data_IF_034863109757
#
_entry.id   IF_034863109757
#
_cell.length_a   1.000
_cell.length_b   1.000
_cell.length_c   1.000
_cell.angle_alpha   90.00
_cell.angle_beta   90.00
_cell.angle_gamma   90.00
#
_symmetry.space_group_name_H-M   'P 1'
#
loop_
_entity.id
_entity.type
_entity.pdbx_description
1 polymer ?
#
# COMPACT_ATOMS: atom_id res chain seq x y z
N UNK A 1 -45.82 -25.68 2.14
CA UNK A 1 -45.99 -24.46 2.79
C UNK A 1 -44.39 -23.83 2.91
N UNK A 2 -43.91 -22.87 2.66
CA UNK A 2 -43.14 -22.33 3.30
C UNK A 2 -43.04 -21.32 4.06
N UNK A 3 -42.16 -21.53 4.89
CA UNK A 3 -41.51 -20.90 6.18
C UNK A 3 -40.09 -20.74 6.45
N UNK A 4 -39.63 -19.03 5.44
CA UNK A 4 -38.41 -18.59 5.65
C UNK A 4 -38.30 -18.03 7.00
N UNK A 5 -37.18 -18.40 7.52
CA UNK A 5 -36.77 -16.94 8.73
C UNK A 5 -35.45 -16.50 8.82
N UNK A 6 -35.02 -15.33 8.88
CA UNK A 6 -34.34 -14.54 8.46
C UNK A 6 -33.34 -14.74 9.33
N UNK A 7 -32.49 -15.07 8.43
CA UNK A 7 -30.60 -14.78 8.84
C UNK A 7 -30.68 -13.35 9.46
N UNK A 8 -30.13 -12.79 10.37
CA UNK A 8 -30.03 -12.09 11.12
C UNK A 8 -28.58 -11.13 10.24
N UNK A 9 -28.51 -10.21 9.91
CA UNK A 9 -27.39 -9.13 9.65
C UNK A 9 -26.59 -8.67 10.69
N UNK A 10 -25.56 -9.61 11.09
CA UNK A 10 -24.42 -9.17 12.22
C UNK A 10 -24.14 -7.79 12.00
N UNK A 11 -23.98 -6.30 12.16
CA UNK A 11 -23.70 -5.27 11.83
C UNK A 11 -22.54 -5.35 13.48
N UNK A 12 -21.61 -5.69 12.87
CA UNK A 12 -20.36 -4.66 14.06
C UNK A 12 -19.96 -3.77 14.03
N UNK A 13 -20.30 -3.04 15.29
CA UNK A 13 -19.85 -1.50 15.67
C UNK A 13 -18.42 -2.05 15.92
N UNK A 14 -17.50 -1.34 15.14
CA UNK A 14 -16.31 -1.07 15.48
C UNK A 14 -15.94 0.54 15.87
N UNK A 15 -16.23 0.28 17.51
CA UNK A 15 -16.07 1.66 18.09
C UNK A 15 -14.51 2.67 18.06
N UNK A 16 -14.23 3.18 17.25
CA UNK A 16 -12.83 3.73 17.11
C UNK A 16 -12.60 4.76 17.98
N UNK A 17 -12.69 4.80 19.64
CA UNK A 17 -12.15 5.67 20.02
C UNK A 17 -10.52 6.16 20.21
N UNK A 18 -10.34 7.64 19.81
CA UNK A 18 -8.59 7.97 20.12
C UNK A 18 -8.80 9.16 19.85
N UNK A 19 -9.47 9.91 20.35
CA UNK A 19 -9.01 11.46 21.06
C UNK A 19 -7.74 11.66 20.99
N UNK A 20 -6.86 12.37 20.56
CA UNK A 20 -6.05 13.29 21.15
C UNK A 20 -5.54 14.05 20.07
N UNK A 21 -5.87 15.32 20.14
CA UNK A 21 -5.23 16.73 19.77
C UNK A 21 -4.63 17.37 20.63
N UNK A 22 -2.68 17.32 19.66
CA UNK A 22 -1.98 17.88 20.78
C UNK A 22 -1.27 18.81 19.33
N UNK A 23 -2.15 20.20 18.73
CA UNK A 23 -1.39 21.81 18.76
C UNK A 23 0.22 21.70 19.39
N UNK A 24 1.50 21.89 18.28
CA UNK A 24 2.56 22.16 18.85
C UNK A 24 2.47 23.41 17.61
N UNK A 25 2.60 24.68 17.81
CA UNK A 25 2.80 26.12 16.82
C UNK A 25 4.41 26.15 17.37
N UNK A 26 4.62 25.64 15.88
CA UNK A 26 6.38 26.71 15.92
C UNK A 26 6.70 27.57 14.71
N UNK A 27 6.63 28.78 15.30
CA UNK A 27 7.09 29.88 14.39
C UNK A 27 8.27 29.76 13.81
N UNK A 28 8.52 29.62 12.28
CA UNK A 28 10.23 30.12 12.29
C UNK A 28 10.10 31.40 10.94
N UNK A 29 9.99 32.24 11.19
CA UNK A 29 10.34 33.46 10.44
C UNK A 29 11.81 33.65 9.97
N UNK A 30 12.38 33.53 8.32
CA UNK A 30 13.66 33.30 8.36
C UNK A 30 13.39 34.34 7.03
N UNK A 31 13.73 34.94 6.41
CA UNK A 31 13.99 35.82 5.21
C UNK A 31 15.08 35.45 4.38
N UNK A 32 14.33 35.70 3.36
CA UNK A 32 15.55 36.04 2.12
C UNK A 32 17.15 35.54 1.73
N UNK A 33 17.08 34.76 0.80
CA UNK A 33 18.55 34.97 0.35
C UNK A 33 18.41 34.36 -1.32
N UNK A 34 18.15 35.68 -2.08
CA UNK A 34 18.54 35.44 -3.37
C UNK A 34 19.65 34.60 -3.93
N UNK A 35 19.40 33.64 -4.42
CA UNK A 35 20.95 33.09 -4.61
C UNK A 35 20.63 32.84 -6.32
N UNK A 36 21.60 33.51 -6.86
CA UNK A 36 21.33 33.23 -8.52
C UNK A 36 21.93 32.00 -9.27
N UNK A 37 21.17 31.00 -10.09
CA UNK A 37 21.35 30.02 -10.54
C UNK A 37 22.84 30.18 -11.80
N UNK A 38 23.47 28.99 -11.18
CA UNK A 38 24.55 28.83 -12.50
C UNK A 38 25.66 27.49 -11.74
N UNK A 39 24.69 26.57 -12.35
CA UNK A 39 25.33 24.91 -12.39
C UNK A 39 24.30 23.78 -12.91
N UNK A 40 24.87 23.43 -14.57
CA UNK A 40 24.18 22.84 -14.73
C UNK A 40 25.39 20.90 -14.77
N UNK A 41 24.32 20.04 -15.05
CA UNK A 41 24.95 18.86 -15.06
C UNK A 41 25.28 18.12 -13.76
N UNK A 42 24.51 17.18 -13.26
CA UNK A 42 25.30 16.03 -12.58
C UNK A 42 23.97 15.14 -12.55
N UNK A 43 23.39 14.41 -13.27
CA UNK A 43 23.17 12.77 -12.97
C UNK A 43 21.44 12.68 -12.19
N UNK A 44 20.67 13.71 -11.85
CA UNK A 44 19.28 13.63 -11.64
C UNK A 44 18.55 12.74 -11.63
N UNK A 45 18.39 11.43 -11.34
CA UNK A 45 17.27 10.82 -11.91
C UNK A 45 15.91 11.46 -11.39
N UNK A 46 15.33 11.99 -12.77
CA UNK A 46 13.97 12.31 -12.50
C UNK A 46 13.36 10.91 -12.40
N UNK A 47 12.87 11.25 -11.15
CA UNK A 47 11.89 10.00 -10.62
C UNK A 47 10.28 10.96 -11.66
N UNK A 48 9.81 10.05 -12.45
CA UNK A 48 8.75 10.23 -13.00
C UNK A 48 7.61 10.13 -12.08
N UNK A 49 7.24 11.36 -12.44
CA UNK A 49 6.16 11.78 -11.58
C UNK A 49 5.08 11.12 -12.55
N UNK A 50 5.16 9.38 -11.85
CA UNK A 50 4.29 8.50 -12.30
C UNK A 50 3.31 8.87 -10.85
N UNK A 51 2.27 9.80 -11.33
CA UNK A 51 0.52 9.68 -10.53
C UNK A 51 -0.09 8.40 -10.78
N UNK A 52 0.63 7.74 -9.58
CA UNK A 52 -0.39 6.67 -9.53
C UNK A 52 -1.91 7.10 -8.54
N UNK A 53 -2.91 8.04 -9.81
CA UNK A 53 -4.09 8.39 -9.59
C UNK A 53 -4.90 7.02 -9.37
N UNK A 54 -6.57 7.51 -8.93
CA UNK A 54 -6.98 6.42 -8.09
C UNK A 54 -7.42 5.18 -9.32
N UNK A 55 -6.77 4.86 -10.44
CA UNK A 55 -7.66 4.36 -11.48
C UNK A 55 -6.84 3.11 -11.40
N UNK A 56 -6.70 2.79 -10.03
CA UNK A 56 -5.90 1.51 -10.25
C UNK A 56 -6.68 0.23 -9.96
N UNK A 57 -7.88 0.64 -9.15
CA UNK A 57 -8.80 -0.48 -8.99
C UNK A 57 -10.14 -1.04 -10.46
N UNK A 58 -10.00 0.16 -10.95
CA UNK A 58 -10.59 -0.25 -12.03
C UNK A 58 -10.21 -1.19 -13.22
N UNK A 59 -9.06 -0.54 -13.65
CA UNK A 59 -8.12 -1.06 -14.25
C UNK A 59 -7.89 -2.79 -13.81
N UNK A 60 -7.39 -2.69 -12.37
CA UNK A 60 -7.49 -4.33 -11.87
C UNK A 60 -8.34 -4.80 -11.86
N UNK A 61 -9.64 -4.20 -11.95
CA UNK A 61 -10.82 -5.76 -12.60
C UNK A 61 -11.14 -6.12 -13.64
N UNK A 62 -10.59 -4.98 -14.80
CA UNK A 62 -10.91 -5.03 -16.45
C UNK A 62 -10.08 -6.08 -16.27
N UNK A 63 -8.84 -6.00 -16.21
CA UNK A 63 -7.21 -7.03 -16.29
C UNK A 63 -7.71 -8.05 -15.59
N UNK A 64 -8.06 -8.03 -14.89
CA UNK A 64 -8.12 -9.66 -13.90
C UNK A 64 -9.42 -10.41 -14.26
N UNK A 65 -10.80 -9.36 -14.47
CA UNK A 65 -11.98 -10.04 -14.91
C UNK A 65 -11.74 -10.66 -16.35
N UNK A 66 -11.21 -10.34 -17.33
CA UNK A 66 -10.91 -10.71 -18.61
C UNK A 66 -9.91 -11.83 -18.17
N UNK A 67 -8.83 -12.03 -17.50
CA UNK A 67 -8.03 -13.15 -17.25
C UNK A 67 -8.61 -14.64 -16.64
N UNK A 68 -9.09 -13.99 -15.51
CA UNK A 68 -10.21 -15.40 -15.13
C UNK A 68 -11.73 -15.01 -15.70
N UNK A 69 -11.87 -14.74 -16.91
CA UNK A 69 -13.17 -14.72 -17.37
C UNK A 69 -14.40 -14.98 -16.36
N UNK A 70 -14.07 -13.64 -15.74
CA UNK A 70 -15.46 -13.63 -14.59
C UNK A 70 -16.39 -13.04 -15.97
N UNK A 71 -17.85 -13.55 -15.21
CA UNK A 71 -19.22 -13.08 -15.35
C UNK A 71 -19.43 -11.79 -15.04
N UNK A 72 -20.40 -11.04 -15.94
CA UNK A 72 -20.84 -9.41 -15.43
C UNK A 72 -21.23 -9.66 -14.19
N UNK A 73 -21.92 -10.60 -13.13
CA UNK A 73 -22.65 -10.75 -12.14
C UNK A 73 -21.29 -11.02 -11.30
N UNK A 74 -20.43 -12.14 -11.50
CA UNK A 74 -19.43 -11.72 -10.64
C UNK A 74 -17.84 -10.43 -10.88
N UNK A 75 -17.97 -9.43 -11.82
CA UNK A 75 -17.43 -8.61 -12.35
C UNK A 75 -18.43 -7.39 -11.12
N UNK A 76 -19.68 -7.23 -11.25
CA UNK A 76 -20.27 -6.38 -10.14
C UNK A 76 -20.26 -6.76 -9.13
N UNK A 77 -20.33 -7.86 -8.47
CA UNK A 77 -20.38 -8.42 -7.01
C UNK A 77 -18.76 -7.67 -6.59
N UNK A 78 -17.72 -8.49 -7.22
CA UNK A 78 -16.52 -7.72 -6.73
C UNK A 78 -15.70 -6.25 -6.83
N UNK A 79 -17.12 -5.55 -7.90
CA UNK A 79 -17.07 -4.17 -7.80
C UNK A 79 -17.58 -3.38 -5.98
N UNK A 80 -18.90 -3.94 -6.06
CA UNK A 80 -19.43 -4.07 -4.64
C UNK A 80 -18.52 -4.40 -3.46
N UNK A 81 -17.94 -5.33 -3.57
CA UNK A 81 -16.86 -5.07 -2.34
C UNK A 81 -16.26 -4.19 -2.13
N UNK A 82 -15.50 -4.03 -3.44
CA UNK A 82 -14.03 -2.92 -3.42
C UNK A 82 -14.77 -2.04 -3.00
N UNK A 83 -16.02 -1.07 -3.07
CA UNK A 83 -16.90 -0.13 -3.26
C UNK A 83 -16.49 0.43 -2.22
N UNK A 84 -17.68 -0.79 -1.12
CA UNK A 84 -18.14 -0.82 0.36
C UNK A 84 -16.67 -0.51 1.37
N UNK A 85 -15.02 -1.20 0.73
CA UNK A 85 -14.43 -1.09 1.56
C UNK A 85 -13.23 0.03 0.97
N UNK A 86 -13.70 1.20 0.27
CA UNK A 86 -12.84 2.27 0.07
C UNK A 86 -12.52 2.95 0.83
N UNK A 87 -13.64 3.27 1.69
CA UNK A 87 -13.15 4.52 2.32
C UNK A 87 -12.02 3.83 3.68
N UNK A 88 -12.33 2.70 4.37
CA UNK A 88 -11.76 1.92 4.91
C UNK A 88 -10.34 1.80 4.71
N UNK A 89 -10.21 1.48 3.47
CA UNK A 89 -8.90 1.12 2.53
C UNK A 89 -8.00 2.97 2.83
N UNK A 90 -8.87 3.48 2.37
CA UNK A 90 -7.82 5.21 2.31
C UNK A 90 -7.80 5.58 3.53
N UNK A 91 -8.73 5.56 4.51
CA UNK A 91 -8.37 5.64 5.85
C UNK A 91 -7.21 5.02 6.14
N UNK A 92 -6.69 3.59 6.48
CA UNK A 92 -6.15 2.56 6.90
C UNK A 92 -4.60 2.92 6.14
N UNK A 93 -4.73 3.00 4.74
CA UNK A 93 -3.33 3.83 3.63
C UNK A 93 -2.89 5.17 4.76
N UNK A 94 -3.82 5.96 4.88
CA UNK A 94 -3.17 7.53 5.36
C UNK A 94 -2.32 7.21 6.71
N UNK A 95 -3.16 6.56 7.58
CA UNK A 95 -2.86 6.23 8.77
C UNK A 95 -1.17 5.31 9.24
N UNK A 96 -0.97 4.66 7.92
CA UNK A 96 0.13 3.94 7.68
C UNK A 96 1.36 4.84 6.85
N UNK A 97 0.63 5.57 6.36
CA UNK A 97 1.63 6.69 5.67
C UNK A 97 1.93 7.60 7.00
N UNK A 98 1.13 8.04 7.72
CA UNK A 98 1.13 8.93 8.56
C UNK A 98 2.11 8.51 9.56
N UNK A 99 2.09 7.31 10.22
CA UNK A 99 3.18 6.69 11.27
C UNK A 99 4.32 6.15 10.97
N UNK A 100 4.39 5.42 9.59
CA UNK A 100 5.54 5.43 8.77
C UNK A 100 6.36 7.17 8.68
N UNK A 101 6.15 8.08 8.20
CA UNK A 101 6.16 9.49 8.07
C UNK A 101 6.57 9.95 9.60
N UNK A 102 5.99 9.88 10.50
CA UNK A 102 6.26 10.16 12.08
C UNK A 102 7.42 9.35 12.54
N UNK A 103 7.37 7.75 12.30
CA UNK A 103 8.43 7.13 12.22
C UNK A 103 10.06 7.88 11.82
N UNK A 104 9.66 8.32 10.47
CA UNK A 104 11.19 8.60 9.77
C UNK A 104 11.82 9.89 10.17
N UNK A 105 11.05 11.20 10.59
CA UNK A 105 11.12 12.16 11.10
C UNK A 105 11.59 11.70 12.53
N UNK A 106 11.11 11.36 13.69
CA UNK A 106 12.02 10.98 14.83
C UNK A 106 13.51 9.99 14.43
N UNK A 107 13.41 9.47 13.80
CA UNK A 107 15.03 8.79 13.19
C UNK A 107 15.60 9.87 12.51
N UNK A 108 15.41 10.72 11.64
CA UNK A 108 15.93 11.97 11.26
C UNK A 108 16.44 12.94 12.58
N UNK A 109 15.63 13.38 13.67
CA UNK A 109 15.72 14.13 14.28
C UNK A 109 16.43 13.50 15.78
N UNK A 110 16.85 12.30 15.27
CA UNK A 110 17.75 11.59 16.64
C UNK A 110 16.89 11.73 17.89
N UNK A 111 15.49 11.16 17.88
CA UNK A 111 14.59 11.29 18.89
C UNK A 111 14.78 9.95 19.94
N UNK A 112 14.12 10.42 21.41
CA UNK A 112 14.62 9.29 22.18
C UNK A 112 14.85 7.55 21.45
N UNK A 113 14.87 6.83 21.98
CA UNK A 113 15.04 5.21 22.21
C UNK A 113 13.46 5.05 22.66
N UNK A 114 13.57 5.38 23.57
CA UNK A 114 11.89 5.90 24.09
C UNK A 114 10.89 5.90 22.78
N UNK A 115 10.66 7.11 22.53
CA UNK A 115 10.17 7.58 21.29
C UNK A 115 10.42 7.24 19.92
N UNK A 116 11.18 6.42 19.71
CA UNK A 116 11.17 5.48 18.36
C UNK A 116 10.66 4.32 18.78
N UNK A 117 10.92 3.66 19.90
CA UNK A 117 9.78 2.45 20.46
C UNK A 117 8.73 2.57 20.12
N UNK A 118 7.90 3.29 20.50
CA UNK A 118 6.50 3.89 20.57
C UNK A 118 6.18 3.93 19.05
N UNK A 119 7.09 4.66 18.07
CA UNK A 119 6.23 5.02 17.06
C UNK A 119 6.59 3.65 16.40
N UNK A 120 7.75 3.08 15.68
CA UNK A 120 7.75 2.04 15.48
C UNK A 120 6.86 0.91 15.82
N UNK A 121 6.37 1.06 16.99
CA UNK A 121 4.70 0.25 17.44
C UNK A 121 3.85 0.40 16.59
N UNK A 122 3.29 1.87 16.64
CA UNK A 122 2.31 2.45 15.55
C UNK A 122 2.36 2.09 14.25
N UNK A 123 3.45 2.27 13.82
CA UNK A 123 3.84 1.69 12.46
C UNK A 123 3.42 0.38 12.10
N UNK A 124 4.14 -0.48 12.98
CA UNK A 124 3.80 -1.85 12.74
C UNK A 124 2.50 -2.17 12.96
N UNK A 125 1.95 -1.83 13.72
CA UNK A 125 0.15 -1.69 14.28
C UNK A 125 -0.55 -1.49 12.81
N UNK A 126 -0.21 -0.39 12.29
CA UNK A 126 -1.05 0.31 11.30
C UNK A 126 -0.43 -0.84 9.98
N UNK A 127 0.71 -1.40 9.80
CA UNK A 127 0.92 -2.22 8.72
C UNK A 127 0.05 -3.99 9.25
N UNK A 128 -0.02 -3.71 10.29
CA UNK A 128 -1.01 -5.15 10.35
C UNK A 128 -2.49 -4.81 10.45
N UNK A 129 -3.11 -3.71 10.73
CA UNK A 129 -4.17 -3.01 10.37
C UNK A 129 -4.69 -3.42 8.30
N UNK A 130 -3.28 -2.64 7.49
CA UNK A 130 -3.15 -3.32 6.10
C UNK A 130 -3.72 -4.61 5.79
N UNK A 131 -2.79 -5.62 6.49
CA UNK A 131 -2.59 -7.06 6.70
C UNK A 131 -4.20 -7.58 6.52
N UNK A 132 -4.60 -7.62 7.79
CA UNK A 132 -6.15 -8.07 7.84
C UNK A 132 -6.91 -7.60 6.97
N UNK A 133 -7.02 -6.38 6.79
CA UNK A 133 -7.99 -5.46 5.58
C UNK A 133 -7.86 -6.22 4.29
N UNK A 134 -6.68 -6.28 3.87
CA UNK A 134 -6.02 -7.27 2.44
C UNK A 134 -6.53 -8.88 2.26
N UNK A 135 -6.03 -9.50 3.61
CA UNK A 135 -6.58 -10.53 3.71
C UNK A 135 -7.96 -10.59 3.76
N UNK A 136 -8.88 -9.96 4.30
CA UNK A 136 -10.20 -10.01 4.63
C UNK A 136 -10.91 -10.19 2.99
N UNK A 137 -10.68 -8.92 2.23
CA UNK A 137 -10.87 -8.20 1.01
C UNK A 137 -10.70 -9.64 -0.30
N UNK A 138 -9.22 -10.10 -0.01
CA UNK A 138 -9.41 -11.35 -0.64
C UNK A 138 -10.18 -12.50 -0.69
N UNK A 139 -10.58 -12.89 0.61
CA UNK A 139 -11.52 -13.82 1.17
C UNK A 139 -12.68 -13.36 1.14
N UNK A 140 -13.50 -12.30 0.74
CA UNK A 140 -14.52 -12.10 0.13
C UNK A 140 -14.62 -12.06 -1.28
N UNK A 141 -13.79 -11.59 -1.83
CA UNK A 141 -13.32 -11.97 -3.49
C UNK A 141 -13.42 -13.53 -3.63
N UNK A 142 -12.57 -13.89 -3.29
CA UNK A 142 -12.36 -15.69 -3.44
C UNK A 142 -13.49 -16.29 -3.28
N UNK A 143 -14.67 -16.10 -2.42
CA UNK A 143 -16.24 -16.89 -2.16
C UNK A 143 -16.88 -16.11 -3.30
N UNK A 144 -16.49 -15.26 -4.45
CA UNK A 144 -17.07 -15.32 -5.24
C UNK A 144 -16.69 -15.65 -6.67
N UNK A 145 -15.88 -16.92 -6.66
CA UNK A 145 -14.78 -17.10 -7.78
C UNK A 145 -15.42 -18.86 -7.81
N UNK A 146 -15.54 -19.00 -8.85
CA UNK A 146 -15.40 -20.54 -9.03
C UNK A 146 -14.57 -21.18 -8.56
N UNK A 147 -14.65 -22.47 -8.39
CA UNK A 147 -13.46 -23.20 -8.12
C UNK A 147 -11.90 -23.12 -9.11
N UNK A 148 -12.33 -23.71 -10.25
CA UNK A 148 -11.39 -23.44 -11.73
C UNK A 148 -10.79 -21.92 -11.72
N UNK A 149 -11.68 -20.69 -11.07
CA UNK A 149 -10.95 -19.67 -11.40
C UNK A 149 -10.00 -19.09 -10.05
N UNK A 150 -10.75 -19.86 -9.03
CA UNK A 150 -9.58 -19.62 -7.66
C UNK A 150 -8.16 -19.95 -8.26
N UNK A 151 -8.31 -21.58 -8.87
CA UNK A 151 -6.66 -22.44 -9.46
C UNK A 151 -6.04 -21.63 -10.07
N UNK A 152 -7.13 -20.74 -11.19
CA UNK A 152 -6.52 -20.02 -12.35
C UNK A 152 -5.47 -18.76 -11.40
N UNK A 153 -6.09 -17.65 -10.53
CA UNK A 153 -5.36 -16.71 -9.89
C UNK A 153 -4.48 -17.77 -8.71
N UNK A 154 -4.35 -18.59 -8.19
CA UNK A 154 -3.30 -19.34 -7.84
C UNK A 154 -1.87 -19.59 -8.28
N UNK A 155 -2.89 -20.03 -9.63
CA UNK A 155 -1.34 -20.12 -10.53
C UNK A 155 -0.60 -19.02 -10.84
N UNK A 156 -1.28 -17.71 -11.57
CA UNK A 156 -0.88 -16.56 -11.70
C UNK A 156 -0.49 -15.81 -10.56
N UNK A 157 -0.92 -16.02 -9.68
CA UNK A 157 -0.07 -15.77 -8.06
C UNK A 157 1.18 -15.85 -7.82
N UNK A 158 1.39 -17.54 -8.31
CA UNK A 158 2.44 -17.78 -8.41
C UNK A 158 3.91 -17.92 -9.54
N UNK A 159 3.09 -17.70 -9.97
CA UNK A 159 3.91 -16.94 -11.69
C UNK A 159 4.06 -15.74 -11.39
N UNK A 160 3.52 -14.19 -10.79
CA UNK A 160 4.24 -12.99 -10.61
C UNK A 160 5.20 -13.19 -9.54
N UNK A 161 5.15 -14.30 -8.59
CA UNK A 161 5.82 -14.19 -7.35
C UNK A 161 7.15 -14.65 -8.11
N UNK A 162 7.29 -15.75 -8.95
CA UNK A 162 8.74 -16.14 -9.58
C UNK A 162 9.47 -14.55 -10.46
N UNK A 163 8.38 -14.39 -11.17
CA UNK A 163 8.79 -13.12 -11.91
C UNK A 163 9.49 -11.91 -11.16
N UNK A 164 9.16 -11.69 -10.21
CA UNK A 164 9.16 -10.64 -8.90
C UNK A 164 10.38 -10.87 -8.44
N UNK A 165 10.59 -12.24 -8.16
CA UNK A 165 12.17 -13.06 -7.33
C UNK A 165 13.40 -12.65 -8.33
N UNK A 166 13.04 -13.61 -9.50
CA UNK A 166 14.13 -12.86 -11.14
C UNK A 166 14.69 -11.65 -11.27
N UNK A 167 13.27 -10.66 -11.31
CA UNK A 167 13.59 -9.43 -11.13
C UNK A 167 14.46 -8.62 -10.00
N UNK A 168 14.07 -9.19 -8.64
CA UNK A 168 14.89 -9.04 -7.78
C UNK A 168 16.37 -9.23 -7.75
N UNK A 169 16.80 -10.67 -8.67
CA UNK A 169 18.31 -10.87 -8.61
C UNK A 169 18.51 -10.22 -9.57
N UNK A 170 18.32 -9.96 -10.85
CA UNK A 170 18.99 -8.98 -11.64
C UNK A 170 19.16 -7.53 -11.34
N UNK A 171 17.96 -6.79 -10.27
CA UNK A 171 18.58 -5.39 -9.31
C UNK A 171 19.85 -6.07 -8.59
N UNK A 172 19.91 -7.11 -8.24
CA UNK A 172 20.89 -7.42 -7.06
C UNK A 172 22.25 -7.29 -7.69
N UNK A 173 22.44 -8.35 -9.33
CA UNK A 173 23.37 -8.48 -10.04
C UNK A 173 23.67 -6.94 -10.29
N UNK A 174 23.21 -6.46 -10.84
CA UNK A 174 23.06 -5.13 -11.00
C UNK A 174 24.04 -3.71 -10.41
N UNK A 175 23.48 -4.43 -9.27
CA UNK A 175 23.68 -3.22 -7.96
C UNK A 175 25.34 -3.60 -7.54
N UNK A 176 25.81 -5.15 -7.70
CA UNK A 176 27.32 -5.95 -7.38
C UNK A 176 27.90 -5.49 -8.61
N UNK A 177 27.64 -5.21 -9.75
CA UNK A 177 28.26 -4.97 -10.75
C UNK A 177 29.09 -3.45 -10.95
N UNK A 178 27.69 -2.78 -10.44
CA UNK A 178 28.13 -1.41 -9.77
C UNK A 178 29.50 -1.34 -9.33
N UNK A 179 28.76 -1.56 -7.99
CA UNK A 179 29.81 -1.56 -7.00
C UNK A 179 31.29 -1.78 -7.32
N UNK A 180 31.48 -3.48 -7.77
CA UNK A 180 32.77 -4.24 -7.95
C UNK A 180 33.53 -3.07 -9.42
N UNK A 181 32.41 -2.73 -10.82
CA UNK A 181 33.42 -1.66 -11.27
C UNK A 181 33.93 -0.49 -11.36
N UNK A 182 33.12 0.24 -10.04
CA UNK A 182 33.56 1.63 -8.80
C UNK A 182 34.94 1.09 -8.28
N UNK A 183 35.03 0.12 -7.87
CA UNK A 183 36.11 -0.74 -7.18
C UNK A 183 37.56 -0.69 -8.05
N UNK A 184 37.21 -1.11 -9.38
CA UNK A 184 38.74 -1.36 -10.10
C UNK A 184 39.03 -0.04 -10.55
N UNK A 185 38.40 1.38 -10.57
CA UNK A 185 38.58 2.09 -11.52
C UNK A 185 39.35 3.36 -10.70
N UNK A 186 40.43 2.54 -9.42
CA UNK A 186 41.24 3.75 -8.45
C UNK A 186 42.32 3.13 -8.21
#
# INVERSE_FOLDING_TARGET
MIKTANILKTTAFVTLLSASSLLLAGQHDGAGAEGKHYGDRAGGYQHSQFHGGPMHGERWLAHMGDKLQLSETQKADIKAIADESKAERESLRNASKEARQAEMTAIQARESERTLRKLARKSADARVDMMVHGFEMEKRIDAVLTEEQRDKLAAMKAERKAKMEERRQQRMERHQERMNKGASGQ
#
